data_IF_274042183771
#
_entry.id   IF_274042183771
#
_cell.length_a   1.000
_cell.length_b   1.000
_cell.length_c   1.000
_cell.angle_alpha   90.00
_cell.angle_beta   90.00
_cell.angle_gamma   90.00
#
_symmetry.space_group_name_H-M   'P 1'
#
loop_
_entity.id
_entity.type
_entity.pdbx_description
1 polymer ?
#
# COMPACT_ATOMS: atom_id res chain seq x y z
N UNK A 1 3.10 -26.41 -5.55
CA UNK A 1 4.04 -25.29 -6.69
C UNK A 1 3.15 -23.93 -6.27
N UNK A 2 4.32 -23.23 -5.61
CA UNK A 2 4.14 -22.02 -5.00
C UNK A 2 3.56 -20.76 -6.73
N UNK A 3 2.28 -20.48 -7.03
CA UNK A 3 2.37 -20.19 -8.13
C UNK A 3 2.50 -18.56 -8.25
N UNK A 4 3.25 -18.02 -9.16
CA UNK A 4 3.58 -16.82 -9.15
C UNK A 4 2.54 -15.74 -9.22
N UNK A 5 2.41 -14.85 -8.17
CA UNK A 5 1.37 -13.50 -8.29
C UNK A 5 1.68 -12.74 -8.30
N UNK A 6 0.77 -11.71 -9.00
CA UNK A 6 0.69 -10.37 -9.00
C UNK A 6 0.68 -9.41 -7.81
N UNK A 7 1.50 -8.65 -7.27
CA UNK A 7 1.39 -8.22 -6.07
C UNK A 7 1.79 -6.74 -6.28
N UNK A 8 0.46 -5.67 -5.31
CA UNK A 8 0.98 -4.45 -5.76
C UNK A 8 0.96 -3.64 -4.09
N UNK A 9 2.51 -3.05 -4.00
CA UNK A 9 2.46 -2.30 -3.02
C UNK A 9 3.02 -0.84 -2.47
N UNK A 10 1.92 -0.09 -2.08
CA UNK A 10 2.04 1.04 -2.08
C UNK A 10 3.04 1.58 -0.53
N UNK A 11 3.56 2.50 -0.66
CA UNK A 11 4.89 2.80 0.65
C UNK A 11 5.61 2.18 0.75
N UNK A 12 6.31 1.58 -0.96
CA UNK A 12 7.26 0.32 -0.74
C UNK A 12 8.27 0.63 -1.05
N UNK A 13 8.73 2.11 -0.69
CA UNK A 13 10.60 2.83 -0.78
C UNK A 13 11.30 2.83 0.81
N UNK A 14 10.35 2.64 1.56
CA UNK A 14 11.29 2.61 3.00
C UNK A 14 10.14 1.61 4.14
N UNK A 15 10.76 1.23 5.18
CA UNK A 15 10.25 0.72 6.13
C UNK A 15 9.75 -0.37 5.70
N UNK A 16 8.06 -0.86 6.78
CA UNK A 16 7.45 -2.37 6.33
C UNK A 16 7.40 -2.67 4.79
N UNK A 17 6.69 -1.54 4.04
CA UNK A 17 6.73 -1.47 2.52
C UNK A 17 7.71 -1.56 1.76
N UNK A 18 9.03 -1.65 2.29
CA UNK A 18 10.21 -2.41 1.21
C UNK A 18 10.46 -3.63 1.92
N UNK A 19 10.59 -4.04 3.08
CA UNK A 19 10.67 -5.01 3.38
C UNK A 19 9.60 -6.52 2.92
N UNK A 20 8.62 -6.15 2.62
CA UNK A 20 7.66 -6.72 1.89
C UNK A 20 7.76 -7.01 0.60
N UNK A 21 8.21 -6.02 -0.30
CA UNK A 21 8.45 -5.92 -1.61
C UNK A 21 9.76 -7.18 -1.57
N UNK A 22 10.66 -6.40 -0.81
CA UNK A 22 11.88 -7.60 -1.12
C UNK A 22 11.60 -9.44 -1.04
N UNK A 23 10.98 -9.27 0.20
CA UNK A 23 10.37 -10.72 0.67
C UNK A 23 9.88 -10.93 -0.96
N UNK A 24 8.54 -11.13 -1.30
CA UNK A 24 7.87 -11.67 -2.23
C UNK A 24 8.70 -11.34 -3.48
N UNK A 25 9.53 -10.19 -4.04
CA UNK A 25 10.03 -10.77 -4.77
C UNK A 25 11.21 -11.53 -4.53
N UNK A 26 11.39 -11.85 -3.56
CA UNK A 26 12.80 -13.10 -3.59
C UNK A 26 11.95 -14.30 -3.53
N UNK A 27 10.34 -14.69 -3.04
CA UNK A 27 9.74 -15.39 -3.46
C UNK A 27 9.27 -15.92 -4.87
N UNK A 28 10.26 -14.58 -5.82
CA UNK A 28 9.59 -14.91 -7.37
C UNK A 28 8.01 -14.52 -8.01
N UNK A 29 7.75 -14.02 -6.94
CA UNK A 29 6.39 -13.20 -7.05
C UNK A 29 6.69 -12.18 -8.33
N UNK A 30 5.37 -11.57 -8.72
CA UNK A 30 5.64 -10.38 -9.69
C UNK A 30 5.00 -9.15 -8.95
N UNK A 31 5.73 -7.68 -8.07
CA UNK A 31 5.83 -6.87 -7.20
C UNK A 31 5.93 -5.59 -7.99
N UNK A 32 4.99 -4.92 -7.58
CA UNK A 32 4.85 -3.70 -8.42
C UNK A 32 4.69 -2.38 -6.68
N UNK A 33 5.90 -1.72 -6.77
CA UNK A 33 6.08 -0.57 -5.76
C UNK A 33 5.95 0.41 -6.36
N UNK A 34 4.89 1.11 -5.51
CA UNK A 34 4.19 2.24 -5.57
C UNK A 34 4.86 3.62 -4.40
N UNK A 35 5.31 4.39 -4.92
CA UNK A 35 5.92 5.39 -3.21
C UNK A 35 6.51 6.18 -4.57
N UNK A 36 6.62 7.89 -3.90
CA UNK A 36 6.80 9.23 -4.01
C UNK A 36 8.33 9.40 -4.58
N UNK A 37 9.18 7.91 -3.55
CA UNK A 37 10.66 8.16 -3.87
C UNK A 37 10.75 6.51 -4.53
N UNK A 38 12.62 6.55 -5.01
CA UNK A 38 12.26 5.14 -5.32
C UNK A 38 12.76 3.96 -4.48
N UNK A 39 12.02 2.76 -4.97
CA UNK A 39 11.72 1.68 -4.43
C UNK A 39 12.30 0.62 -4.96
N UNK A 40 13.22 -0.19 -4.34
CA UNK A 40 14.29 -1.18 -4.79
C UNK A 40 13.39 -2.91 -4.58
N UNK A 41 14.00 -3.34 -5.44
CA UNK A 41 13.80 -4.95 -5.61
C UNK A 41 12.04 -5.38 -6.02
N UNK A 42 11.85 -4.24 -6.89
CA UNK A 42 10.44 -4.38 -7.66
C UNK A 42 10.37 -3.50 -8.99
N UNK A 43 9.41 -3.83 -9.47
CA UNK A 43 9.06 -3.25 -10.04
C UNK A 43 8.41 -1.57 -9.94
N UNK A 44 9.06 -0.29 -9.71
CA UNK A 44 8.91 1.12 -8.81
C UNK A 44 8.15 1.48 -10.23
N UNK A 45 6.83 2.31 -9.38
CA UNK A 45 5.62 3.23 -9.66
C UNK A 45 6.35 4.27 -9.06
N UNK A 46 6.58 5.65 -9.80
CA UNK A 46 6.62 7.01 -8.83
C UNK A 46 5.53 7.17 -8.65
N UNK A 47 4.83 7.38 -7.65
CA UNK A 47 3.05 8.37 -7.95
C UNK A 47 2.97 8.73 -6.25
N UNK A 48 2.24 9.79 -6.07
CA UNK A 48 1.32 9.81 -5.07
C UNK A 48 -0.04 9.56 -4.97
N UNK A 49 -0.30 8.47 -4.66
CA UNK A 49 -1.79 7.76 -4.04
C UNK A 49 -2.85 8.46 -3.51
N UNK A 50 -2.15 10.08 -2.93
CA UNK A 50 -3.34 10.79 -2.28
C UNK A 50 -3.98 11.52 -3.64
N UNK A 51 -3.55 11.64 -4.76
CA UNK A 51 -4.05 12.28 -5.81
C UNK A 51 -4.68 11.59 -7.06
N UNK A 52 -5.76 12.36 -7.40
CA UNK A 52 -6.26 11.37 -8.85
C UNK A 52 -5.62 10.97 -9.19
N UNK A 53 -4.44 11.88 -9.98
CA UNK A 53 -3.26 11.78 -10.97
C UNK A 53 -2.46 10.41 -10.70
N UNK A 54 -2.07 10.84 -9.65
CA UNK A 54 -1.33 9.52 -9.07
C UNK A 54 -1.88 8.27 -8.87
N UNK A 55 -3.14 8.16 -8.71
CA UNK A 55 -3.82 6.91 -8.83
C UNK A 55 -4.59 6.20 -9.94
N UNK A 56 -4.02 7.56 -11.08
CA UNK A 56 -4.88 6.93 -12.00
C UNK A 56 -2.91 6.58 -13.28
N UNK A 57 -2.14 7.38 -13.20
CA UNK A 57 -0.56 7.08 -13.42
C UNK A 57 -0.49 5.34 -13.22
N UNK A 58 -0.79 5.43 -11.47
CA UNK A 58 -0.78 4.10 -11.03
C UNK A 58 -1.61 3.02 -12.33
N UNK A 59 -2.56 2.84 -12.48
CA UNK A 59 -3.70 2.43 -12.97
C UNK A 59 -2.91 2.02 -14.84
N UNK A 60 -2.83 2.98 -14.91
CA UNK A 60 -2.42 3.39 -16.58
C UNK A 60 -0.86 2.40 -17.06
N UNK A 61 0.30 2.40 -15.53
CA UNK A 61 1.66 1.69 -14.91
C UNK A 61 1.10 0.12 -16.10
N UNK A 62 0.33 -0.60 -14.23
CA UNK A 62 -0.35 -1.31 -14.45
C UNK A 62 -0.86 -1.97 -15.63
N UNK A 63 -1.92 -1.35 -16.06
CA UNK A 63 -2.62 -1.86 -17.53
C UNK A 63 -3.64 -2.74 -17.05
N UNK A 64 -4.26 -3.37 -17.97
CA UNK A 64 -4.42 -4.61 -17.53
C UNK A 64 -4.29 -5.94 -16.76
N UNK A 65 -2.84 -5.25 -16.01
CA UNK A 65 -2.58 -6.65 -14.91
C UNK A 65 -3.37 -7.34 -14.30
N UNK A 66 -3.27 -8.27 -13.72
CA UNK A 66 -4.33 -8.87 -13.28
C UNK A 66 -3.42 -8.85 -11.74
N UNK A 67 -4.07 -7.81 -10.72
CA UNK A 67 -3.33 -7.77 -9.08
C UNK A 67 -4.23 -8.50 -8.28
N UNK A 68 -3.11 -9.72 -8.01
CA UNK A 68 -3.63 -10.68 -6.69
C UNK A 68 -3.87 -10.34 -5.31
N UNK A 69 -3.15 -9.78 -5.38
CA UNK A 69 -2.67 -8.65 -4.04
C UNK A 69 -2.19 -7.36 -3.64
N UNK A 70 -3.15 -6.33 -3.28
CA UNK A 70 -2.68 -5.05 -2.83
C UNK A 70 -2.22 -5.04 -1.44
N UNK A 71 -1.38 -4.70 -1.21
CA UNK A 71 -1.05 -3.91 0.45
C UNK A 71 -0.83 -2.46 0.48
N UNK A 72 -1.54 -2.10 1.31
CA UNK A 72 -1.27 -0.41 1.52
C UNK A 72 -0.44 -0.42 2.88
N UNK A 73 0.76 0.08 2.70
CA UNK A 73 1.81 0.24 4.02
C UNK A 73 2.12 1.67 3.59
N UNK A 74 1.61 2.25 3.40
CA UNK A 74 1.79 4.08 2.89
C UNK A 74 0.93 4.16 4.19
N UNK A 75 1.85 5.05 5.28
CA UNK A 75 0.88 6.12 6.30
C UNK A 75 1.93 6.86 7.01
N UNK A 76 1.34 8.38 7.11
CA UNK A 76 2.21 9.66 7.73
C UNK A 76 1.13 9.25 9.52
N UNK A 77 2.57 9.54 9.85
CA UNK A 77 2.09 9.85 11.57
C UNK A 77 1.80 11.04 11.61
N UNK A 78 1.03 11.75 12.56
CA UNK A 78 0.25 12.85 13.00
C UNK A 78 0.61 12.84 14.35
N UNK A 79 1.22 13.80 14.83
CA UNK A 79 1.54 14.20 16.39
C UNK A 79 0.73 13.79 17.29
N UNK A 80 -0.63 14.09 16.95
CA UNK A 80 -1.92 14.22 17.89
C UNK A 80 -2.75 12.80 17.78
N UNK A 81 -2.19 11.84 16.81
CA UNK A 81 -3.34 10.77 16.78
C UNK A 81 -3.15 9.72 17.70
N UNK A 82 -2.98 10.14 18.87
CA UNK A 82 -2.72 9.26 20.41
C UNK A 82 -3.29 10.28 21.22
N UNK A 83 -3.82 11.54 21.00
CA UNK A 83 -4.65 12.13 22.28
C UNK A 83 -5.78 11.46 22.52
N UNK A 84 -6.47 11.55 23.95
CA UNK A 84 -7.31 11.03 24.25
C UNK A 84 -8.95 11.91 23.68
N UNK A 85 -8.71 12.82 23.08
CA UNK A 85 -9.85 13.76 22.24
C UNK A 85 -9.65 13.73 21.19
N UNK A 86 -8.76 13.23 20.47
CA UNK A 86 -9.45 12.93 19.04
C UNK A 86 -10.83 12.37 18.38
N UNK A 87 -11.39 13.09 17.56
CA UNK A 87 -12.58 13.17 17.17
C UNK A 87 -12.76 13.00 15.74
N UNK A 88 -12.78 11.80 15.28
CA UNK A 88 -12.86 11.71 13.96
C UNK A 88 -14.04 12.47 12.97
N UNK A 89 -14.94 12.68 13.64
CA UNK A 89 -16.00 13.45 13.46
C UNK A 89 -15.77 15.23 13.05
N UNK A 90 -14.92 15.73 13.48
CA UNK A 90 -14.07 17.05 13.42
C UNK A 90 -13.08 17.16 12.80
N UNK A 91 -12.48 16.43 12.19
CA UNK A 91 -11.22 16.62 11.16
C UNK A 91 -12.20 16.35 9.51
N UNK A 92 -11.92 17.95 9.23
CA UNK A 92 -12.57 18.32 8.26
C UNK A 92 -12.26 17.17 6.78
N UNK A 93 -12.28 17.09 6.10
CA UNK A 93 -12.29 16.68 4.46
C UNK A 93 -11.69 16.09 3.68
N UNK A 94 -11.52 15.29 3.49
CA UNK A 94 -10.44 14.13 2.76
C UNK A 94 -9.35 12.91 2.87
N UNK A 95 -9.74 13.11 4.63
CA UNK A 95 -9.23 12.48 5.21
C UNK A 95 -10.47 10.75 5.91
N UNK A 96 -10.30 10.29 5.03
CA UNK A 96 -11.30 8.55 5.15
C UNK A 96 -10.68 7.61 4.56
N UNK A 97 -9.82 8.00 4.34
CA UNK A 97 -7.97 6.78 4.15
C UNK A 97 -6.70 7.35 4.60
N UNK A 98 -6.76 8.21 5.21
CA UNK A 98 -5.82 8.60 6.19
C UNK A 98 -6.61 7.91 7.95
N UNK A 99 -6.91 6.90 8.29
CA UNK A 99 -6.13 6.91 10.07
C UNK A 99 -5.62 5.69 10.28
N UNK A 100 -4.38 5.47 10.84
CA UNK A 100 -4.05 4.38 11.38
C UNK A 100 -4.15 2.88 11.75
N UNK A 101 -2.61 2.42 12.28
CA UNK A 101 -2.10 1.26 11.81
C UNK A 101 -1.18 1.08 10.43
N UNK A 102 -0.25 0.48 11.02
CA UNK A 102 0.49 0.02 9.90
C UNK A 102 -1.03 -0.90 8.84
N UNK A 103 -1.88 -0.37 8.44
CA UNK A 103 -2.71 -0.94 7.96
C UNK A 103 -2.42 -1.85 6.61
N UNK A 104 -1.83 -2.79 6.83
CA UNK A 104 -1.64 -4.22 5.76
C UNK A 104 -2.83 -4.50 5.11
N UNK A 105 -3.36 -3.74 4.08
CA UNK A 105 -4.67 -4.01 3.66
C UNK A 105 -4.44 -4.91 2.51
N UNK A 106 -4.67 -6.19 2.71
CA UNK A 106 -4.40 -7.52 1.62
C UNK A 106 -6.11 -7.96 1.08
N UNK A 107 -6.09 -7.05 -0.05
CA UNK A 107 -6.92 -7.62 -0.96
C UNK A 107 -6.88 -8.91 -1.31
N UNK A 108 -7.33 -10.51 -1.75
CA UNK A 108 -7.24 -10.97 -2.42
C UNK A 108 -8.14 -11.60 -3.78
N UNK A 109 -7.76 -11.75 -4.79
CA UNK A 109 -8.63 -11.68 -5.65
C UNK A 109 -9.50 -12.91 -5.40
N UNK A 110 -9.33 -13.59 -4.65
CA UNK A 110 -10.10 -15.17 -4.28
C UNK A 110 -10.43 -15.49 -2.84
N UNK A 111 -10.66 -14.10 -2.10
CA UNK A 111 -10.66 -13.95 -0.56
C UNK A 111 -11.12 -12.69 -0.43
N UNK A 112 -12.11 -12.53 -0.12
CA UNK A 112 -11.99 -10.65 0.75
C UNK A 112 -11.98 -11.14 2.17
N UNK A 113 -10.39 -11.05 2.06
CA UNK A 113 -9.44 -10.97 3.72
C UNK A 113 -8.91 -10.02 4.19
N UNK A 114 -9.63 -9.48 5.39
CA UNK A 114 -8.88 -8.36 5.77
C UNK A 114 -8.19 -8.81 6.58
N UNK A 115 -6.63 -8.52 6.65
CA UNK A 115 -6.05 -8.83 7.88
C UNK A 115 -5.28 -7.36 8.44
N UNK A 116 -5.58 -7.35 10.03
CA UNK A 116 -5.61 -6.37 10.63
C UNK A 116 -3.79 -6.67 11.47
N UNK A 117 -2.85 -6.12 10.86
CA UNK A 117 -1.54 -6.27 11.38
C UNK A 117 -1.57 -5.23 12.84
N UNK A 118 -1.74 -5.73 13.77
CA UNK A 118 -1.68 -4.47 15.14
C UNK A 118 -0.10 -4.94 15.43
N UNK A 119 0.60 -3.94 16.08
CA UNK A 119 1.77 -4.01 16.64
C UNK A 119 1.12 -2.93 18.32
#
# INVERSE_FOLDING_TARGET
MNTKKQILVVGSSRGIGAEIVKYFSNLGHEVFGVSRSQSHSCEWIEADISTSEGIAHVINKIGQKPIDSLLFTGGTWEEYGFMIDFDFLKTSGILVIKEHFVSLFVKNRNKNTFCYVLY
#
